data_IF_093303449334
#
_entry.id   IF_093303449334
#
_cell.length_a   1.000
_cell.length_b   1.000
_cell.length_c   1.000
_cell.angle_alpha   90.00
_cell.angle_beta   90.00
_cell.angle_gamma   90.00
#
_symmetry.space_group_name_H-M   'P 1'
#
loop_
_entity.id
_entity.type
_entity.pdbx_description
1 polymer ?
#
# COMPACT_ATOMS: atom_id res chain seq x y z
N UNK A 1 5.50 9.80 -35.24
CA UNK A 1 5.92 9.52 -33.97
C UNK A 1 6.24 7.94 -34.03
N UNK A 2 6.86 7.33 -33.40
CA UNK A 2 6.61 6.03 -33.03
C UNK A 2 5.86 5.45 -32.48
N UNK A 3 4.75 4.35 -33.12
CA UNK A 3 3.78 3.24 -32.53
C UNK A 3 4.45 2.45 -31.77
N UNK A 4 4.24 2.36 -30.47
CA UNK A 4 4.62 1.07 -29.77
C UNK A 4 3.41 0.21 -29.12
N UNK A 5 3.31 -1.31 -29.60
CA UNK A 5 2.45 -1.43 -29.42
C UNK A 5 2.38 -2.73 -28.59
N UNK A 6 1.98 -3.30 -27.67
CA UNK A 6 1.86 -4.67 -26.39
C UNK A 6 0.61 -4.82 -26.29
N UNK A 7 0.39 -6.17 -25.81
CA UNK A 7 -0.60 -6.60 -25.47
C UNK A 7 -1.72 -5.70 -24.22
N UNK A 8 -0.73 -5.97 -23.12
CA UNK A 8 -0.99 -5.02 -22.25
C UNK A 8 -0.20 -3.30 -21.75
N UNK A 9 -1.11 -2.11 -21.64
CA UNK A 9 -0.39 -1.17 -21.32
C UNK A 9 -1.08 -0.98 -19.94
N UNK A 10 0.17 -1.11 -19.04
CA UNK A 10 -0.27 -0.19 -17.01
C UNK A 10 0.43 0.74 -17.15
N UNK A 11 -0.44 1.82 -16.44
CA UNK A 11 -0.32 3.08 -16.43
C UNK A 11 0.22 3.09 -14.83
N UNK A 12 1.10 3.93 -14.83
CA UNK A 12 1.70 3.88 -13.35
C UNK A 12 2.85 2.28 -12.59
N UNK A 13 4.18 3.04 -12.56
CA UNK A 13 5.07 1.49 -11.92
C UNK A 13 5.28 1.80 -10.73
N UNK A 14 4.21 1.95 -9.91
CA UNK A 14 4.09 2.06 -8.12
C UNK A 14 4.15 0.40 -8.23
N UNK A 15 3.61 0.32 -6.98
CA UNK A 15 3.81 -1.59 -6.61
C UNK A 15 3.12 -2.12 -6.82
N UNK A 16 1.62 -1.37 -7.26
CA UNK A 16 0.55 -1.72 -7.98
C UNK A 16 0.60 -2.35 -8.97
N UNK A 17 0.99 -1.25 -10.07
CA UNK A 17 1.27 -1.73 -11.50
C UNK A 17 2.31 -2.35 -11.49
N UNK A 18 3.88 -2.40 -10.42
CA UNK A 18 4.50 -3.03 -11.25
C UNK A 18 4.33 -4.74 -10.82
N UNK A 19 3.48 -4.53 -9.99
CA UNK A 19 3.07 -6.73 -9.21
C UNK A 19 2.44 -7.24 -10.69
N UNK A 20 1.41 -6.03 -10.94
CA UNK A 20 0.61 -6.47 -12.02
C UNK A 20 1.45 -6.59 -13.07
N UNK A 21 2.30 -6.08 -13.47
CA UNK A 21 2.73 -5.99 -14.74
C UNK A 21 4.16 -7.58 -14.87
N UNK A 22 4.59 -7.63 -13.55
CA UNK A 22 5.38 -8.84 -13.52
C UNK A 22 4.64 -10.47 -13.97
N UNK A 23 3.66 -10.47 -13.40
CA UNK A 23 2.30 -11.29 -13.62
C UNK A 23 2.33 -11.44 -15.29
N UNK A 24 1.71 -10.45 -15.78
CA UNK A 24 0.88 -10.12 -16.67
C UNK A 24 2.22 -10.64 -18.32
N UNK A 25 3.57 -10.53 -17.71
CA UNK A 25 4.71 -10.64 -18.16
C UNK A 25 4.84 -12.03 -19.28
N UNK A 26 3.82 -12.80 -18.35
CA UNK A 26 3.83 -14.23 -18.41
C UNK A 26 2.78 -14.81 -19.46
N UNK A 27 1.78 -13.90 -19.70
CA UNK A 27 0.27 -14.02 -20.66
C UNK A 27 0.70 -13.05 -21.67
N UNK A 28 1.39 -12.13 -21.70
CA UNK A 28 1.71 -10.93 -23.65
C UNK A 28 2.75 -10.60 -23.00
N UNK A 29 2.87 -9.74 -23.76
CA UNK A 29 3.81 -8.38 -23.99
C UNK A 29 3.28 -6.90 -23.44
N UNK A 30 4.13 -6.78 -22.44
CA UNK A 30 3.35 -5.83 -21.27
C UNK A 30 4.62 -4.56 -21.84
N UNK A 31 3.69 -2.94 -21.45
CA UNK A 31 4.20 -2.28 -21.43
C UNK A 31 3.78 -1.37 -20.21
N UNK A 32 4.50 -0.76 -19.30
CA UNK A 32 4.53 0.26 -18.26
C UNK A 32 4.93 1.80 -18.91
N UNK A 33 4.14 2.29 -18.31
CA UNK A 33 4.35 3.65 -18.69
C UNK A 33 4.08 4.40 -16.93
N UNK A 34 5.29 5.55 -16.82
CA UNK A 34 5.37 5.79 -15.78
C UNK A 34 5.82 7.02 -15.68
N UNK A 35 4.41 8.40 -14.91
CA UNK A 35 4.73 9.27 -15.38
C UNK A 35 6.01 10.41 -14.65
N UNK A 36 6.86 9.92 -13.18
CA UNK A 36 8.10 10.54 -13.20
C UNK A 36 9.23 9.46 -13.79
N UNK A 37 10.31 10.02 -13.40
CA UNK A 37 11.87 10.32 -13.90
C UNK A 37 12.21 8.27 -13.19
N UNK A 38 11.64 8.36 -12.24
CA UNK A 38 11.79 6.73 -11.29
C UNK A 38 10.55 6.19 -11.16
N UNK A 39 10.66 4.78 -10.97
CA UNK A 39 9.46 4.00 -10.53
C UNK A 39 9.30 4.43 -9.24
N UNK A 40 8.18 3.96 -8.57
CA UNK A 40 7.70 4.40 -7.32
C UNK A 40 7.98 5.62 -6.42
N UNK A 41 8.08 6.75 -7.21
CA UNK A 41 8.11 7.71 -6.94
C UNK A 41 7.48 8.16 -5.48
N UNK A 42 6.23 8.18 -5.78
CA UNK A 42 4.58 8.46 -5.10
C UNK A 42 5.05 7.39 -3.55
N UNK A 43 3.33 7.11 -2.91
CA UNK A 43 3.06 6.34 -2.29
C UNK A 43 4.34 4.83 -1.97
N UNK A 44 4.43 4.13 -3.08
CA UNK A 44 5.61 3.25 -2.91
C UNK A 44 6.71 3.69 -2.42
N UNK A 45 7.35 4.57 -2.42
CA UNK A 45 8.70 4.86 -2.17
C UNK A 45 8.41 5.65 -1.10
N UNK A 46 7.14 5.84 -0.15
CA UNK A 46 7.25 7.32 1.40
C UNK A 46 6.41 6.14 1.97
N UNK A 47 6.24 4.65 2.20
CA UNK A 47 6.00 3.88 3.03
C UNK A 47 6.04 3.40 3.94
N UNK A 48 5.90 3.38 5.68
CA UNK A 48 6.56 2.99 6.83
C UNK A 48 6.31 1.37 6.07
N UNK A 49 6.05 0.75 6.01
CA UNK A 49 5.98 -0.79 5.47
C UNK A 49 5.83 -1.48 6.64
N UNK A 50 4.86 -1.91 7.02
CA UNK A 50 4.85 -2.90 7.89
C UNK A 50 3.70 -4.43 6.90
N UNK A 51 3.89 -5.55 7.30
CA UNK A 51 3.67 -6.55 7.32
C UNK A 51 2.37 -6.73 8.33
N UNK A 52 1.24 -6.88 8.45
CA UNK A 52 0.26 -7.27 9.51
C UNK A 52 -0.99 -7.87 8.98
N UNK A 53 -1.01 -9.01 8.91
CA UNK A 53 -2.31 -9.89 8.76
C UNK A 53 -3.50 -10.08 8.79
N UNK A 54 -3.59 -9.11 10.59
CA UNK A 54 -5.25 -9.25 11.13
C UNK A 54 -5.43 -7.52 10.69
N UNK A 55 -4.74 -6.52 10.31
CA UNK A 55 -4.96 -5.11 9.93
C UNK A 55 -6.26 -4.88 8.86
N UNK A 56 -6.98 -4.04 9.03
CA UNK A 56 -8.00 -3.06 8.19
C UNK A 56 -9.13 -4.48 8.04
N UNK A 57 -9.85 -4.76 6.86
CA UNK A 57 -11.00 -4.93 6.36
C UNK A 57 -11.03 -6.66 5.91
N UNK A 58 -11.76 -7.26 5.81
CA UNK A 58 -11.52 -8.90 5.68
C UNK A 58 -11.12 -9.15 4.13
N UNK A 59 -11.38 -8.11 3.02
CA UNK A 59 -10.86 -7.80 2.02
C UNK A 59 -9.28 -7.71 2.02
N UNK A 60 -8.47 -6.86 2.93
CA UNK A 60 -7.13 -6.80 2.70
C UNK A 60 -6.37 -7.93 3.54
N UNK A 61 -7.33 -8.22 5.11
CA UNK A 61 -6.39 -9.41 5.35
C UNK A 61 -6.35 -10.68 4.67
N UNK A 62 -7.44 -11.12 3.93
CA UNK A 62 -7.37 -11.95 2.86
C UNK A 62 -6.30 -12.13 2.03
N UNK A 63 -6.38 -10.34 1.21
CA UNK A 63 -5.01 -10.18 0.33
C UNK A 63 -3.80 -10.45 0.94
N UNK A 64 -3.54 -10.02 2.16
CA UNK A 64 -2.47 -9.72 2.82
C UNK A 64 -1.74 -11.25 3.21
N UNK A 65 -2.66 -11.68 3.60
CA UNK A 65 -2.17 -13.56 3.96
C UNK A 65 -1.98 -14.39 2.67
N UNK A 66 -2.88 -14.14 1.61
CA UNK A 66 -2.25 -14.67 0.69
C UNK A 66 -1.23 -14.55 -0.40
N UNK A 67 -0.77 -13.06 -0.15
CA UNK A 67 0.72 -12.57 -0.44
C UNK A 67 1.77 -12.69 0.35
N UNK A 68 1.77 -13.41 1.62
CA UNK A 68 2.86 -13.82 2.48
C UNK A 68 3.75 -14.88 1.79
N UNK A 69 3.01 -15.83 1.19
CA UNK A 69 3.90 -16.86 0.65
C UNK A 69 5.06 -16.45 -0.38
N UNK A 70 4.70 -15.68 -1.10
CA UNK A 70 5.75 -14.82 -1.83
C UNK A 70 6.43 -13.99 -1.58
N UNK A 71 6.16 -13.32 -0.67
CA UNK A 71 7.04 -12.32 0.10
C UNK A 71 7.88 -13.15 1.29
N UNK A 72 7.67 -14.00 1.65
CA UNK A 72 8.49 -14.91 2.40
C UNK A 72 9.60 -15.42 1.56
N UNK A 73 8.75 -16.31 0.39
CA UNK A 73 10.12 -16.99 -0.26
C UNK A 73 9.63 -16.57 -1.70
N UNK A 74 10.09 -15.40 -2.52
CA UNK A 74 10.29 -14.97 -3.85
C UNK A 74 10.90 -16.29 -4.44
N UNK A 75 10.53 -15.89 -5.78
CA UNK A 75 11.48 -16.97 -7.14
C UNK A 75 12.69 -16.39 -6.78
N UNK A 76 13.67 -17.87 -7.36
CA UNK A 76 15.24 -17.24 -7.35
C UNK A 76 15.28 -16.70 -8.33
N UNK A 77 16.27 -15.46 -8.12
CA UNK A 77 16.92 -14.11 -8.92
C UNK A 77 15.80 -13.28 -8.33
N UNK A 78 15.10 -13.35 -7.90
CA UNK A 78 14.10 -12.35 -7.92
C UNK A 78 14.59 -10.97 -6.44
N UNK A 79 15.07 -11.44 -5.67
CA UNK A 79 15.89 -10.67 -4.98
C UNK A 79 17.19 -11.50 -3.79
N UNK A 80 17.98 -10.84 -3.77
CA UNK A 80 19.21 -11.29 -3.32
C UNK A 80 18.76 -10.53 -1.60
N UNK A 81 18.00 -9.99 -1.18
CA UNK A 81 18.04 -9.59 0.44
C UNK A 81 16.20 -10.22 0.34
N UNK A 82 16.29 -10.54 1.85
CA UNK A 82 14.51 -10.87 2.41
C UNK A 82 13.75 -9.87 2.36
N UNK A 83 12.68 -9.96 1.86
CA UNK A 83 11.67 -9.27 1.89
C UNK A 83 11.01 -8.97 3.18
N UNK A 84 10.32 -9.86 3.81
CA UNK A 84 9.64 -9.91 5.07
C UNK A 84 11.42 -9.79 6.38
N UNK A 85 10.77 -8.98 7.38
CA UNK A 85 12.28 -8.88 8.09
C UNK A 85 11.09 -8.93 9.47
N UNK A 86 11.12 -10.14 10.62
CA UNK A 86 10.57 -10.18 11.69
C UNK A 86 10.63 -8.69 12.93
N UNK A 87 9.59 -7.99 12.56
CA UNK A 87 9.05 -6.76 13.13
C UNK A 87 7.92 -7.31 14.02
N UNK A 88 7.65 -7.33 15.67
CA UNK A 88 6.37 -6.77 16.27
C UNK A 88 5.80 -6.40 16.22
N UNK A 89 4.22 -5.86 16.32
CA UNK A 89 3.37 -4.40 16.51
C UNK A 89 3.21 -4.74 18.17
N UNK A 90 2.81 -3.48 18.32
CA UNK A 90 2.45 -3.25 19.86
C UNK A 90 1.48 -2.27 19.61
N UNK A 91 0.20 -2.39 19.64
CA UNK A 91 -1.04 -1.89 20.16
C UNK A 91 -1.03 -0.98 21.31
N UNK A 92 -1.07 0.32 21.53
CA UNK A 92 -1.06 0.62 22.80
C UNK A 92 -2.50 1.17 23.28
N UNK A 93 -2.69 1.18 24.34
CA UNK A 93 -4.02 1.92 25.27
C UNK A 93 -3.77 2.59 26.45
N UNK A 94 -4.21 4.17 26.71
CA UNK A 94 -4.21 4.51 27.61
C UNK A 94 -5.62 3.93 28.23
N UNK A 95 -6.29 4.22 29.49
CA UNK A 95 -7.36 4.45 30.20
C UNK A 95 -8.56 4.14 29.70
N UNK A 96 -8.84 5.51 28.99
CA UNK A 96 -9.87 5.95 28.72
C UNK A 96 -10.15 4.78 26.82
N UNK A 97 -9.04 4.72 26.68
CA UNK A 97 -8.74 4.01 25.14
C UNK A 97 -9.08 2.15 25.36
N UNK A 98 -9.01 1.84 26.76
CA UNK A 98 -8.84 0.01 26.79
C UNK A 98 -10.78 -0.57 26.07
N UNK A 99 -12.04 0.28 25.77
CA UNK A 99 -13.13 -0.37 25.10
C UNK A 99 -12.44 -0.56 23.30
N UNK A 100 -11.51 0.69 23.30
CA UNK A 100 -11.18 0.09 21.64
C UNK A 100 -10.02 -1.11 21.88
N UNK A 101 -9.26 -1.18 22.33
CA UNK A 101 -8.23 -1.71 22.67
C UNK A 101 -8.65 -3.24 22.66
N UNK A 102 -9.97 -3.78 23.21
CA UNK A 102 -10.81 -4.54 23.36
C UNK A 102 -11.86 -5.06 22.41
N UNK A 103 -12.07 -4.05 21.33
CA UNK A 103 -12.60 -4.31 20.39
C UNK A 103 -11.79 -4.67 19.33
N UNK A 104 -10.34 -4.04 19.26
CA UNK A 104 -9.47 -4.82 18.55
C UNK A 104 -9.17 -5.82 18.78
N UNK A 105 -8.76 -6.37 20.20
CA UNK A 105 -8.50 -7.60 20.53
C UNK A 105 -8.85 -8.83 19.95
N UNK A 106 -11.07 -8.56 19.77
CA UNK A 106 -11.69 -9.44 19.62
C UNK A 106 -11.38 -9.87 18.08
N UNK A 107 -11.01 -8.92 17.09
CA UNK A 107 -10.74 -9.32 15.51
C UNK A 107 -9.32 -9.70 15.50
N UNK A 108 -8.66 -9.17 16.36
CA UNK A 108 -7.27 -9.83 16.12
C UNK A 108 -6.58 -10.91 16.56
N UNK A 109 -7.37 -11.37 17.76
CA UNK A 109 -7.60 -12.90 18.53
C UNK A 109 -8.15 -13.90 17.66
N UNK A 110 -8.78 -13.47 16.82
CA UNK A 110 -9.53 -14.35 15.46
C UNK A 110 -8.55 -14.61 14.46
N UNK A 111 -8.12 -13.69 14.15
CA UNK A 111 -7.21 -13.74 13.20
C UNK A 111 -5.68 -14.17 12.96
N UNK A 112 -5.08 -14.15 14.80
CA UNK A 112 -3.59 -13.99 15.07
C UNK A 112 -3.37 -15.18 15.82
N UNK A 113 -2.94 -16.62 15.96
CA UNK A 113 -2.46 -17.07 16.87
C UNK A 113 -1.16 -16.59 18.22
N UNK A 114 -0.98 -15.71 17.56
CA UNK A 114 0.91 -15.36 17.77
C UNK A 114 0.54 -13.69 18.47
N UNK A 115 -0.94 -13.05 18.53
CA UNK A 115 -1.43 -12.18 19.80
C UNK A 115 -1.38 -12.38 20.95
N UNK A 116 -1.46 -11.10 21.87
CA UNK A 116 -1.69 -11.47 23.08
C UNK A 116 -1.69 -10.40 23.91
N UNK A 117 -2.45 -9.62 24.66
CA UNK A 117 -3.27 -9.05 25.78
C UNK A 117 -1.80 -8.81 26.73
N UNK A 118 -1.21 -7.32 27.15
CA UNK A 118 -0.13 -7.13 28.09
C UNK A 118 -0.85 -6.63 28.84
N UNK A 119 -0.98 -6.26 29.98
CA UNK A 119 -0.86 -5.74 31.22
C UNK A 119 0.19 -4.39 31.23
N UNK A 120 0.39 -3.38 32.09
CA UNK A 120 1.12 -2.05 32.25
C UNK A 120 2.75 -2.49 32.16
N UNK A 121 2.64 -3.37 32.66
CA UNK A 121 3.87 -3.72 33.50
C UNK A 121 5.00 -4.41 32.14
N UNK A 122 3.85 -5.63 31.61
CA UNK A 122 4.80 -6.13 30.50
C UNK A 122 5.00 -5.14 28.83
N UNK A 123 3.68 -4.76 28.99
CA UNK A 123 3.32 -3.43 27.99
C UNK A 123 5.07 -2.24 27.93
N UNK A 124 5.11 -1.46 29.39
CA UNK A 124 6.39 -0.82 29.82
C UNK A 124 7.57 -1.50 29.39
N UNK A 125 7.71 -2.72 29.83
CA UNK A 125 9.12 -3.49 29.80
C UNK A 125 9.51 -4.28 28.50
N UNK A 126 8.51 -4.29 27.24
CA UNK A 126 8.96 -4.25 25.86
C UNK A 126 9.35 -2.76 25.12
N UNK A 127 8.54 -1.70 25.72
CA UNK A 127 8.88 -0.27 25.14
C UNK A 127 9.16 0.16 26.23
N UNK A 128 10.35 0.63 26.80
CA UNK A 128 10.82 1.29 27.81
C UNK A 128 10.53 2.63 27.72
N UNK A 129 10.17 3.65 26.89
CA UNK A 129 10.43 4.74 26.43
C UNK A 129 8.88 5.49 26.74
N UNK A 130 7.85 4.40 27.31
CA UNK A 130 6.90 5.03 27.37
C UNK A 130 6.28 5.43 28.72
N UNK A 131 5.54 6.66 29.00
CA UNK A 131 5.03 7.10 30.38
C UNK A 131 3.83 5.86 30.99
N UNK A 132 4.83 5.70 32.42
CA UNK A 132 3.98 4.18 32.65
C UNK A 132 2.88 4.63 33.13
N UNK A 133 2.22 5.88 33.38
CA UNK A 133 1.14 6.14 33.90
C UNK A 133 0.07 6.39 32.62
N UNK A 134 0.38 6.57 31.41
CA UNK A 134 -0.45 6.50 30.30
C UNK A 134 -0.94 5.53 29.87
N UNK A 135 0.07 4.60 30.47
CA UNK A 135 -0.28 3.28 29.75
C UNK A 135 -1.44 2.17 30.88
N UNK A 136 -2.40 1.41 29.97
CA UNK A 136 -2.94 0.87 30.53
C UNK A 136 -2.70 -0.64 29.95
N UNK A 137 -2.96 -0.94 29.18
CA UNK A 137 -2.36 -2.16 28.27
C UNK A 137 -2.12 -1.61 27.07
N UNK A 138 -1.46 -3.03 26.24
CA UNK A 138 -1.22 -3.01 25.27
C UNK A 138 -1.49 -4.07 24.16
N UNK A 139 -2.30 -4.82 22.67
CA UNK A 139 -2.11 -5.89 22.06
C UNK A 139 -0.37 -5.86 21.58
N UNK A 140 0.31 -7.35 22.28
CA UNK A 140 1.54 -7.70 21.08
C UNK A 140 1.05 -8.44 19.84
N UNK A 141 1.31 -8.52 18.72
CA UNK A 141 1.05 -9.15 17.39
C UNK A 141 2.91 -9.33 17.13
N UNK A 142 3.57 -10.82 17.11
CA UNK A 142 4.70 -11.44 17.10
C UNK A 142 4.70 -12.00 15.82
N UNK A 143 3.18 -11.82 15.02
CA UNK A 143 3.43 -12.40 13.20
C UNK A 143 3.39 -11.28 12.82
N UNK A 144 4.10 -10.32 12.40
CA UNK A 144 4.60 -9.25 12.22
C UNK A 144 5.43 -8.96 11.71
N UNK A 145 6.00 -7.97 10.14
CA UNK A 145 7.48 -8.25 9.71
C UNK A 145 7.44 -6.62 9.23
N UNK A 146 8.56 -6.15 9.41
CA UNK A 146 8.86 -4.96 8.45
C UNK A 146 9.12 -5.30 6.99
N UNK A 147 8.75 -4.46 6.11
CA UNK A 147 8.73 -5.28 4.84
C UNK A 147 9.96 -4.33 3.87
N UNK A 148 10.99 -4.99 3.15
CA UNK A 148 11.70 -4.38 2.13
C UNK A 148 11.07 -4.17 0.99
N UNK A 149 10.65 -2.76 0.54
CA UNK A 149 9.80 -2.15 -0.07
C UNK A 149 10.94 -1.95 -1.73
N UNK A 150 11.95 -1.35 -1.00
CA UNK A 150 12.54 -1.59 -2.41
C UNK A 150 13.18 -3.14 -3.35
N UNK A 151 13.39 -3.77 -2.26
CA UNK A 151 13.55 -4.96 -2.77
C UNK A 151 12.78 -5.64 -3.60
N UNK A 152 11.65 -5.56 -3.01
CA UNK A 152 10.26 -6.05 -3.01
C UNK A 152 9.89 -5.44 -4.72
N UNK A 153 10.49 -4.08 -4.74
CA UNK A 153 9.01 -3.13 -6.02
C UNK A 153 10.50 -3.33 -6.87
N UNK A 154 11.63 -3.37 -6.95
CA UNK A 154 12.74 -3.95 -7.60
C UNK A 154 12.81 -5.19 -8.50
N UNK A 155 12.81 -5.89 -7.56
CA UNK A 155 12.04 -7.58 -7.69
C UNK A 155 11.61 -7.13 -8.92
N UNK A 156 9.69 -6.88 -8.66
CA UNK A 156 9.15 -7.08 -9.90
C UNK A 156 9.46 -6.23 -10.92
N UNK A 157 9.87 -4.86 -11.13
CA UNK A 157 10.85 -4.45 -12.17
C UNK A 157 12.16 -5.02 -13.31
N UNK A 158 12.49 -6.28 -12.02
CA UNK A 158 13.77 -6.53 -12.87
C UNK A 158 13.33 -8.19 -13.24
N UNK A 159 12.34 -8.68 -13.12
CA UNK A 159 11.12 -9.69 -13.57
C UNK A 159 11.14 -9.05 -15.29
N UNK A 160 10.23 -8.12 -14.93
CA UNK A 160 9.20 -7.20 -16.31
C UNK A 160 10.35 -6.92 -17.43
N UNK A 161 11.29 -6.67 -16.68
CA UNK A 161 12.81 -6.92 -18.14
C UNK A 161 13.35 -8.00 -18.63
N UNK A 162 13.14 -8.77 -17.70
CA UNK A 162 13.89 -10.52 -17.65
C UNK A 162 13.00 -11.13 -18.84
N UNK A 163 11.06 -11.05 -18.67
CA UNK A 163 10.20 -11.48 -19.69
C UNK A 163 10.03 -10.36 -20.56
N UNK A 164 11.32 -9.75 -21.07
CA UNK A 164 10.95 -8.83 -22.48
C UNK A 164 10.06 -7.70 -22.35
N UNK A 165 9.42 -7.31 -21.14
CA UNK A 165 8.41 -6.38 -21.30
C UNK A 165 9.32 -5.19 -20.60
N UNK A 166 8.85 -3.93 -20.85
CA UNK A 166 9.42 -2.42 -20.71
C UNK A 166 8.71 -1.82 -19.55
N UNK A 167 9.12 -0.56 -18.93
CA UNK A 167 9.29 -0.12 -18.56
C UNK A 167 9.92 1.62 -18.47
N UNK A 168 8.62 2.58 -19.09
CA UNK A 168 9.15 3.68 -19.71
C UNK A 168 8.97 5.21 -18.46
N UNK A 169 9.81 5.81 -18.11
CA UNK A 169 9.72 6.83 -17.21
C UNK A 169 9.69 7.82 -18.04
N UNK A 170 9.19 9.18 -17.31
CA UNK A 170 9.34 10.31 -18.09
C UNK A 170 7.87 10.31 -18.94
N UNK A 171 7.04 8.97 -19.01
CA UNK A 171 5.56 8.97 -20.28
C UNK A 171 4.41 9.20 -19.38
N UNK A 172 4.38 10.51 -18.89
CA UNK A 172 3.01 11.17 -18.62
C UNK A 172 1.96 11.31 -19.39
N UNK A 173 0.55 9.95 -18.92
CA UNK A 173 -0.59 10.15 -20.25
C UNK A 173 -1.00 11.25 -20.52
N UNK A 174 -1.39 11.49 -21.61
CA UNK A 174 -1.91 13.32 -21.73
C UNK A 174 -3.16 12.76 -22.45
N UNK A 175 -3.39 12.20 -23.42
CA UNK A 175 -4.58 11.42 -24.00
C UNK A 175 -4.88 10.01 -24.17
N UNK A 176 -6.12 9.47 -24.05
CA UNK A 176 -6.91 8.07 -24.53
C UNK A 176 -7.70 8.36 -25.27
N UNK A 177 -7.33 7.58 -26.16
CA UNK A 177 -8.65 7.26 -27.04
C UNK A 177 -8.84 5.53 -27.42
N UNK A 178 -9.80 5.47 -28.13
CA UNK A 178 -9.87 3.65 -28.67
C UNK A 178 -10.48 4.24 -30.35
N UNK A 179 -9.73 3.42 -30.67
CA UNK A 179 -9.76 2.67 -32.65
C UNK A 179 -10.03 2.03 -32.77
N UNK A 180 -11.49 0.96 -32.95
CA UNK A 180 -11.86 -0.25 -32.68
C UNK A 180 -11.32 -0.81 -31.25
N UNK A 181 -10.97 -2.54 -31.66
CA UNK A 181 -10.34 -2.96 -30.19
C UNK A 181 -8.98 -2.56 -29.56
N UNK A 182 -8.76 -1.06 -30.26
CA UNK A 182 -7.17 -0.81 -29.97
C UNK A 182 -7.19 0.59 -29.05
N UNK A 183 -6.57 0.52 -27.67
CA UNK A 183 -6.35 2.01 -26.91
C UNK A 183 -5.14 2.37 -27.93
N UNK A 184 -5.31 3.57 -27.65
CA UNK A 184 -4.42 4.60 -28.45
C UNK A 184 -3.83 5.18 -27.00
N UNK A 185 -3.15 5.71 -26.41
CA UNK A 185 -2.17 6.50 -25.61
C UNK A 185 -1.31 6.94 -25.71
N UNK A 186 -1.30 8.62 -25.67
CA UNK A 186 -0.17 9.54 -26.04
C UNK A 186 0.53 9.85 -24.21
N UNK A 187 1.48 9.17 -24.05
CA UNK A 187 2.26 9.18 -23.35
C UNK A 187 4.08 9.71 -23.46
N UNK A 188 4.27 10.86 -23.04
CA UNK A 188 5.55 11.66 -23.27
C UNK A 188 5.39 12.18 -25.05
N UNK A 189 6.58 11.50 -25.36
CA UNK A 189 7.00 11.89 -27.05
C UNK A 189 6.51 10.50 -28.09
N UNK A 190 5.65 9.80 -27.33
CA UNK A 190 5.38 8.95 -27.70
C UNK A 190 4.06 8.26 -28.40
N UNK A 191 3.28 7.51 -28.62
CA UNK A 191 2.40 6.87 -29.06
C UNK A 191 2.16 4.94 -28.56
N UNK A 192 1.36 4.66 -27.86
CA UNK A 192 1.52 3.67 -27.30
C UNK A 192 -0.28 2.86 -28.18
N UNK A 193 -0.06 1.71 -28.29
CA UNK A 193 -1.25 0.76 -28.32
C UNK A 193 -1.38 -0.38 -27.92
N UNK A 194 -2.36 -0.72 -27.39
CA UNK A 194 -2.96 -1.73 -26.37
C UNK A 194 -4.11 -2.64 -26.71
N UNK A 195 -4.87 -3.93 -26.47
CA UNK A 195 -6.01 -4.19 -26.59
C UNK A 195 -6.80 -3.79 -25.12
N UNK A 196 -6.05 -3.18 -24.27
CA UNK A 196 -5.96 -3.37 -23.16
C UNK A 196 -5.13 -2.24 -22.16
N UNK A 197 -6.03 -1.84 -21.44
CA UNK A 197 -4.98 -0.32 -20.35
C UNK A 197 -5.80 -1.18 -18.98
N UNK A 198 -4.00 -0.91 -18.21
CA UNK A 198 -4.48 -1.23 -16.56
C UNK A 198 -3.79 0.24 -15.97
N UNK A 199 -5.07 0.61 -15.48
CA UNK A 199 -5.20 1.77 -14.67
C UNK A 199 -4.65 1.40 -13.23
N UNK A 200 -3.32 1.40 -12.93
CA UNK A 200 -2.27 1.71 -11.66
C UNK A 200 -2.09 2.71 -11.03
N UNK A 201 -2.34 3.73 -11.51
CA UNK A 201 -2.12 5.58 -11.68
C UNK A 201 -2.45 5.86 -10.04
N UNK A 202 -2.69 4.83 -9.12
CA UNK A 202 -2.72 5.25 -7.45
C UNK A 202 -3.62 6.37 -7.45
N UNK A 203 -3.18 7.62 -6.95
CA UNK A 203 -3.91 8.71 -6.27
C UNK A 203 -4.51 9.32 -8.06
N UNK A 204 -3.82 9.18 -8.83
CA UNK A 204 -4.24 9.81 -10.49
C UNK A 204 -5.37 8.80 -11.03
N UNK A 205 -5.93 7.48 -10.44
CA UNK A 205 -6.73 6.85 -10.92
C UNK A 205 -7.92 7.67 -11.82
N UNK A 206 -8.35 8.16 -10.88
CA UNK A 206 -9.96 8.60 -11.86
C UNK A 206 -9.80 9.69 -12.88
N UNK A 207 -8.75 10.28 -12.82
CA UNK A 207 -7.88 11.09 -13.86
C UNK A 207 -7.47 10.73 -15.15
N UNK A 208 -6.80 9.29 -14.87
CA UNK A 208 -6.74 8.52 -15.74
C UNK A 208 -7.88 7.68 -16.66
N UNK A 209 -8.97 7.40 -15.66
CA UNK A 209 -10.04 6.73 -16.33
C UNK A 209 -11.24 8.08 -16.80
N UNK A 210 -10.97 9.59 -16.46
CA UNK A 210 -11.45 10.06 -17.43
C UNK A 210 -11.20 10.54 -18.84
N UNK A 211 -9.54 10.56 -18.61
CA UNK A 211 -9.28 11.01 -20.07
C UNK A 211 -9.48 9.50 -20.94
N UNK A 212 -9.59 8.13 -20.74
CA UNK A 212 -10.01 7.09 -21.09
C UNK A 212 -11.95 7.00 -21.38
N UNK A 213 -12.39 7.87 -21.12
CA UNK A 213 -13.78 7.72 -20.57
C UNK A 213 -14.61 6.79 -20.01
N UNK A 214 -13.96 6.05 -19.32
CA UNK A 214 -14.58 5.63 -18.22
C UNK A 214 -14.70 6.46 -16.83
N UNK A 215 -16.04 5.93 -16.54
CA UNK A 215 -16.57 6.65 -15.10
C UNK A 215 -15.86 6.68 -13.91
N UNK A 216 -15.19 7.86 -13.47
CA UNK A 216 -13.90 7.85 -11.88
C UNK A 216 -15.16 7.06 -10.64
N UNK A 217 -14.11 6.19 -10.52
CA UNK A 217 -14.93 5.39 -8.89
C UNK A 217 -14.83 6.60 -7.53
N UNK A 218 -14.34 7.27 -7.48
CA UNK A 218 -14.57 8.43 -6.80
C UNK A 218 -13.35 8.13 -5.62
N UNK A 219 -12.53 8.29 -6.55
CA UNK A 219 -11.60 7.60 -5.09
C UNK A 219 -10.62 8.99 -4.36
N UNK A 220 -10.67 8.73 -3.18
CA UNK A 220 -9.96 9.77 -2.18
C UNK A 220 -8.54 9.38 -1.88
N UNK A 221 -7.59 10.44 -2.48
CA UNK A 221 -6.43 10.25 -1.96
C UNK A 221 -6.29 10.67 -0.26
N UNK A 222 -5.50 10.47 0.54
CA UNK A 222 -5.53 10.88 1.98
C UNK A 222 -4.12 10.98 2.11
N UNK A 223 -3.50 12.57 2.79
CA UNK A 223 -2.26 12.89 3.26
C UNK A 223 -1.91 11.90 4.33
N UNK A 224 -0.55 11.21 4.39
CA UNK A 224 -0.34 10.59 5.77
C UNK A 224 1.46 10.96 5.50
N UNK A 225 1.37 12.22 6.99
CA UNK A 225 2.66 12.79 7.24
C UNK A 225 3.79 12.12 8.03
N UNK A 226 4.91 11.56 7.70
CA UNK A 226 5.91 10.99 8.72
C UNK A 226 7.39 11.69 8.25
N UNK A 227 7.95 11.30 9.54
CA UNK A 227 9.30 11.99 9.39
C UNK A 227 10.47 11.21 10.27
N UNK A 228 11.59 11.23 10.21
CA UNK A 228 12.86 10.40 10.73
C UNK A 228 13.39 11.60 11.98
N UNK A 229 13.58 10.81 13.20
CA UNK A 229 14.32 11.48 14.56
C UNK A 229 15.66 10.56 14.94
N UNK A 230 16.84 11.26 15.26
CA UNK A 230 18.02 10.05 16.01
C UNK A 230 16.92 9.25 17.47
N UNK A 231 17.48 7.80 17.25
CA UNK A 231 16.66 6.94 18.19
C UNK A 231 17.59 7.51 19.31
N UNK A 232 17.41 6.98 20.89
CA UNK A 232 18.39 7.43 22.41
C UNK A 232 19.33 6.33 22.10
N UNK A 233 20.33 6.99 21.79
CA UNK A 233 21.88 6.64 22.09
C UNK A 233 21.88 5.23 23.07
N UNK A 234 21.35 5.72 24.34
CA UNK A 234 21.77 4.84 25.04
C UNK A 234 20.66 3.28 25.39
N UNK A 235 19.81 2.88 24.26
CA UNK A 235 18.82 2.03 24.52
C UNK A 235 19.12 1.14 22.99
N UNK A 236 18.93 0.11 23.12
CA UNK A 236 18.66 -0.89 21.81
C UNK A 236 17.31 -0.53 21.26
N UNK A 237 17.26 0.68 20.55
CA UNK A 237 16.29 1.12 19.99
C UNK A 237 15.61 -0.12 18.44
N UNK A 238 16.91 -0.36 17.87
CA UNK A 238 16.55 -1.06 16.41
C UNK A 238 15.94 -2.74 17.20
N UNK A 239 15.78 -2.77 18.36
CA UNK A 239 14.99 -4.01 18.94
C UNK A 239 13.18 -3.58 19.07
N UNK A 240 12.98 -2.39 19.07
CA UNK A 240 11.61 -2.03 19.70
C UNK A 240 10.69 -2.40 18.47
N UNK A 241 9.41 -2.49 18.60
CA UNK A 241 8.34 -2.99 17.79
C UNK A 241 7.94 -1.88 17.41
N UNK A 242 7.19 -2.53 16.18
CA UNK A 242 5.83 -0.75 15.73
C UNK A 242 5.61 -0.63 16.72
N UNK A 243 5.33 0.43 17.17
CA UNK A 243 4.55 1.29 18.28
C UNK A 243 3.49 2.00 18.13
N UNK A 244 1.95 2.30 18.11
CA UNK A 244 1.25 3.01 17.88
C UNK A 244 0.21 2.75 19.03
N UNK A 245 -0.53 4.07 19.00
CA UNK A 245 -1.48 4.23 19.62
C UNK A 245 -3.16 3.27 19.12
N UNK A 246 -3.75 2.95 19.76
CA UNK A 246 -4.89 2.17 19.38
C UNK A 246 -5.98 2.95 18.76
N UNK A 247 -5.99 4.25 18.86
CA UNK A 247 -7.13 4.87 17.98
C UNK A 247 -6.00 5.61 16.81
N UNK A 248 -5.01 4.84 16.14
CA UNK A 248 -4.09 5.59 15.11
C UNK A 248 -4.10 6.60 14.93
N UNK A 249 -3.46 7.73 16.03
CA UNK A 249 -3.28 8.71 16.04
C UNK A 249 -1.91 9.14 16.03
N UNK A 250 -0.65 8.14 16.61
CA UNK A 250 0.53 8.08 16.30
C UNK A 250 1.27 6.75 16.29
N UNK A 251 1.95 7.11 15.51
CA UNK A 251 3.47 6.00 15.48
C UNK A 251 4.66 6.25 15.43
N UNK A 252 5.60 5.37 16.13
CA UNK A 252 6.80 5.43 15.58
C UNK A 252 7.53 3.34 15.36
N UNK A 253 8.58 3.55 14.90
CA UNK A 253 9.11 2.11 14.64
C UNK A 253 10.88 2.70 14.50
N UNK A 254 11.77 2.10 14.53
CA UNK A 254 12.93 2.03 14.33
C UNK A 254 13.31 1.56 12.64
N UNK A 255 14.05 2.30 12.16
CA UNK A 255 14.66 2.45 10.67
C UNK A 255 15.66 2.84 10.44
N UNK A 256 16.33 2.00 9.87
CA UNK A 256 17.95 2.60 9.29
C UNK A 256 19.03 3.39 10.26
N UNK A 257 18.73 2.23 11.66
CA UNK A 257 19.48 3.39 12.90
C UNK A 257 19.01 4.75 13.60
N UNK A 258 17.70 5.14 12.62
CA UNK A 258 17.05 6.37 13.50
C UNK A 258 15.61 5.48 13.64
N UNK A 259 14.71 6.37 13.89
CA UNK A 259 13.34 6.26 14.54
C UNK A 259 12.11 7.27 13.06
N UNK A 260 11.41 5.90 13.06
CA UNK A 260 10.67 7.09 12.04
C UNK A 260 9.22 7.10 13.06
N UNK A 261 8.50 8.37 13.05
CA UNK A 261 7.45 8.54 13.40
C UNK A 261 6.14 9.13 12.88
N UNK A 262 5.11 9.66 12.96
CA UNK A 262 3.68 9.85 12.44
C UNK A 262 2.72 9.95 13.05
N UNK A 263 1.97 11.42 12.96
CA UNK A 263 0.81 11.53 13.57
C UNK A 263 -0.52 10.52 13.12
N UNK A 264 0.05 9.75 12.21
CA UNK A 264 -0.75 8.48 11.72
C UNK A 264 -2.40 9.66 11.10
N UNK A 265 -2.01 10.84 10.21
CA UNK A 265 -3.10 11.23 9.60
C UNK A 265 -3.72 11.03 8.63
N UNK A 266 -4.88 11.43 8.47
CA UNK A 266 -5.87 11.14 7.19
C UNK A 266 -6.05 12.02 6.65
N UNK A 267 -5.62 13.03 6.28
CA UNK A 267 -6.56 14.31 5.82
C UNK A 267 -6.67 14.24 3.79
N UNK A 268 -7.78 14.33 3.23
CA UNK A 268 -8.26 14.40 2.14
C UNK A 268 -7.82 15.33 1.17
N UNK A 269 -7.00 14.88 0.02
CA UNK A 269 -6.63 16.19 0.20
C UNK A 269 -6.83 15.54 -2.25
N UNK A 270 -6.38 16.60 -3.23
CA UNK A 270 -6.47 16.13 -4.39
C UNK A 270 -5.56 15.36 -4.61
N UNK A 271 -5.14 14.38 -5.50
CA UNK A 271 -3.84 14.02 -6.25
C UNK A 271 -3.02 14.87 -6.61
N UNK A 272 -1.78 14.54 -5.96
CA UNK A 272 -0.32 15.87 -6.30
C UNK A 272 0.75 15.29 -5.50
N UNK A 273 2.14 16.02 -5.90
CA UNK A 273 3.43 15.31 -4.95
C UNK A 273 3.19 15.98 -3.82
N UNK A 274 2.47 15.80 -2.89
CA UNK A 274 2.42 15.81 -1.70
C UNK A 274 3.34 15.52 -0.56
N UNK A 275 3.33 17.17 -0.26
CA UNK A 275 4.53 17.54 1.33
C UNK A 275 3.48 17.64 2.34
N UNK A 276 4.52 17.09 3.66
CA UNK A 276 4.14 17.17 4.71
C UNK A 276 3.72 18.57 5.12
N UNK A 277 2.65 18.63 6.13
CA UNK A 277 2.39 20.13 6.34
C UNK A 277 3.17 20.32 8.11
N UNK A 278 3.95 21.52 8.14
CA UNK A 278 4.30 21.90 9.60
C UNK A 278 3.74 21.27 10.45
N UNK A 279 2.27 21.81 10.32
CA UNK A 279 1.25 21.30 11.55
C UNK A 279 1.53 19.84 11.68
N UNK A 280 1.16 18.88 11.07
CA UNK A 280 1.10 17.18 10.54
C UNK A 280 2.24 17.15 11.68
N UNK A 281 3.75 17.76 11.29
CA UNK A 281 4.60 17.09 12.12
C UNK A 281 4.62 17.46 13.30
N UNK A 282 4.57 18.80 13.67
CA UNK A 282 4.38 18.95 15.13
C UNK A 282 3.15 18.08 15.91
N UNK A 283 1.75 17.91 15.63
CA UNK A 283 1.43 17.01 16.18
C UNK A 283 1.82 15.14 16.16
N UNK A 284 2.71 14.99 15.15
CA UNK A 284 3.10 13.88 15.15
C UNK A 284 4.21 13.55 16.57
N UNK A 285 5.16 14.83 16.45
CA UNK A 285 6.04 15.00 17.80
C UNK A 285 5.33 15.16 18.88
N UNK A 286 4.16 15.79 19.06
CA UNK A 286 3.45 16.01 20.39
C UNK A 286 2.77 15.28 21.09
N UNK A 287 1.87 14.22 20.36
CA UNK A 287 1.94 13.40 20.49
C UNK A 287 2.69 12.07 20.99
N UNK A 288 3.70 11.38 20.03
CA UNK A 288 4.89 10.92 20.55
C UNK A 288 5.42 11.00 21.55
N UNK A 289 6.11 12.63 22.04
CA UNK A 289 6.49 12.99 23.18
C UNK A 289 5.22 12.73 24.67
N UNK A 290 4.04 12.98 24.16
CA UNK A 290 2.94 13.04 25.02
C UNK A 290 2.66 11.22 25.41
N UNK A 291 3.41 10.18 24.74
CA UNK A 291 3.20 8.94 25.12
C UNK A 291 4.32 8.26 25.30
N UNK A 292 5.49 9.39 25.14
CA UNK A 292 6.56 8.21 25.58
C UNK A 292 7.50 9.55 26.33
N UNK A 293 9.02 9.39 26.92
CA UNK A 293 9.76 10.15 27.63
C UNK A 293 10.84 10.49 26.21
N UNK A 294 10.31 10.60 24.74
CA UNK A 294 11.34 10.94 23.73
C UNK A 294 11.35 12.68 24.13
N UNK A 295 12.42 12.97 23.66
CA UNK A 295 12.74 14.32 23.23
C UNK A 295 13.12 14.71 22.06
N UNK A 296 12.10 14.62 20.89
CA UNK A 296 11.98 14.90 19.33
C UNK A 296 12.09 16.29 19.33
N UNK A 297 13.59 17.05 19.00
CA UNK A 297 13.89 18.68 19.37
C UNK A 297 14.03 19.01 17.46
N UNK A 298 14.35 18.44 16.97
CA UNK A 298 13.82 18.43 15.11
C UNK A 298 14.45 17.01 14.55
N UNK A 299 13.15 17.01 13.34
CA UNK A 299 13.46 15.93 12.76
C UNK A 299 14.57 16.02 11.69
N UNK A 300 14.93 14.77 11.52
CA UNK A 300 16.10 14.63 10.13
C UNK A 300 15.69 14.37 9.00
N UNK A 301 14.50 14.19 8.84
CA UNK A 301 13.73 14.16 7.36
C UNK A 301 12.28 14.43 7.85
N UNK A 302 11.39 14.77 6.49
CA UNK A 302 10.28 14.85 6.64
C UNK A 302 9.59 14.64 5.30
N UNK A 303 8.54 14.06 5.21
CA UNK A 303 7.96 13.26 3.67
C UNK A 303 6.25 13.08 4.21
N UNK A 304 5.56 12.97 2.99
CA UNK A 304 4.50 13.24 3.11
C UNK A 304 3.89 11.74 1.70
N UNK A 305 3.16 10.77 1.88
CA UNK A 305 2.91 9.88 0.82
C UNK A 305 1.50 10.30 0.74
N UNK A 306 0.57 9.54 -0.49
CA UNK A 306 -1.03 9.81 -0.64
C UNK A 306 -1.89 7.94 -0.32
N UNK A 307 -2.23 7.88 0.52
CA UNK A 307 -2.88 6.62 0.59
C UNK A 307 -4.58 6.90 0.05
N UNK A 308 -4.49 6.27 -0.78
CA UNK A 308 -5.94 6.53 -2.15
C UNK A 308 -6.57 5.22 -1.85
N UNK A 309 -8.17 5.85 -1.75
CA UNK A 309 -9.15 4.75 -0.99
C UNK A 309 -10.43 4.56 -1.95
N UNK A 310 -11.11 3.34 -2.56
CA UNK A 310 -12.14 3.87 -3.11
C UNK A 310 -13.40 3.69 -2.15
N UNK A 311 -14.39 4.55 -2.41
CA UNK A 311 -15.57 4.75 -1.70
C UNK A 311 -15.86 3.97 -0.39
N UNK A 312 -15.80 2.33 -0.87
CA UNK A 312 -15.79 1.31 0.22
C UNK A 312 -14.72 1.36 1.26
N UNK A 313 -13.34 1.83 1.16
CA UNK A 313 -12.09 1.41 1.85
C UNK A 313 -11.26 -0.10 1.03
N UNK A 314 -11.80 -0.44 0.15
CA UNK A 314 -11.16 -2.07 -0.36
C UNK A 314 -10.32 -1.59 -1.59
N UNK A 315 -9.69 -2.38 -1.69
CA UNK A 315 -8.72 -2.53 -3.29
C UNK A 315 -9.82 -2.88 -4.40
N UNK A 316 -9.65 -2.31 -5.35
CA UNK A 316 -9.97 -2.44 -6.89
C UNK A 316 -9.44 -3.41 -7.83
N UNK A 317 -10.02 -4.22 -7.97
CA UNK A 317 -9.30 -5.32 -9.39
C UNK A 317 -10.06 -5.56 -9.95
N UNK A 318 -9.92 -4.83 -11.27
CA UNK A 318 -11.08 -5.48 -12.68
C UNK A 318 -11.82 -4.85 -13.10
N UNK A 319 -11.89 -5.72 -14.65
CA UNK A 319 -12.75 -4.72 -15.63
C UNK A 319 -13.90 -3.40 -15.12
N UNK A 320 -13.45 -2.80 -16.23
CA UNK A 320 -14.77 -1.43 -15.86
C UNK A 320 -15.60 -1.81 -16.54
N UNK A 321 -17.29 -2.17 -16.27
CA UNK A 321 -18.03 -2.55 -16.81
C UNK A 321 -18.49 -1.73 -18.16
N UNK A 322 -18.16 -0.63 -18.06
CA UNK A 322 -18.83 0.33 -19.12
C UNK A 322 -17.76 0.20 -20.58
N UNK A 323 -16.78 0.39 -19.95
CA UNK A 323 -15.12 0.56 -20.77
C UNK A 323 -14.78 -0.40 -21.27
N UNK A 324 -14.69 -1.26 -22.31
CA UNK A 324 -14.56 -2.50 -22.63
C UNK A 324 -12.98 -2.67 -22.70
N UNK A 325 -12.25 -3.50 -22.37
CA UNK A 325 -10.58 -3.61 -22.59
C UNK A 325 -10.04 -2.40 -21.43
N UNK A 326 -10.83 -1.37 -20.24
CA UNK A 326 -10.21 -0.66 -19.41
C UNK A 326 -10.33 -1.48 -18.24
N UNK A 327 -9.29 -1.76 -17.54
CA UNK A 327 -8.99 -2.71 -15.87
C UNK A 327 -8.43 -1.41 -15.10
N UNK A 328 -9.46 -1.76 -13.74
CA UNK A 328 -8.93 -1.01 -12.52
C UNK A 328 -8.25 -2.10 -11.74
N UNK A 329 -6.73 -1.61 -11.17
CA UNK A 329 -5.98 -1.13 -10.13
C UNK A 329 -5.51 -0.91 -9.43
N UNK A 330 -6.55 -0.05 -8.60
CA UNK A 330 -6.31 1.09 -7.67
C UNK A 330 -6.61 0.75 -6.54
N UNK A 331 -6.97 1.70 -5.40
CA UNK A 331 -7.81 1.98 -4.15
C UNK A 331 -6.43 1.32 -3.05
N UNK A 332 -5.67 0.86 -3.39
CA UNK A 332 -4.48 0.49 -2.32
C UNK A 332 -4.61 0.44 -0.79
N UNK A 333 -5.22 2.04 -0.33
CA UNK A 333 -5.07 2.66 0.60
C UNK A 333 -3.81 2.40 1.79
N UNK A 334 -3.75 2.47 2.68
CA UNK A 334 -2.39 2.18 3.40
C UNK A 334 -1.61 1.12 3.30
N UNK A 335 -2.00 -0.25 2.28
CA UNK A 335 -1.71 -1.60 2.36
C UNK A 335 -1.58 -2.22 0.59
N UNK A 336 -1.12 -0.97 0.14
CA UNK A 336 -0.73 -1.69 -1.32
C UNK A 336 0.42 -2.25 -1.10
N UNK A 337 1.07 -2.20 -0.45
CA UNK A 337 2.89 -3.01 -0.29
C UNK A 337 2.64 -4.63 0.10
N UNK A 338 1.73 -4.74 1.31
CA UNK A 338 1.61 -5.76 2.00
C UNK A 338 0.66 -6.54 0.64
N UNK A 339 -0.05 -6.40 0.32
CA UNK A 339 -0.99 -7.06 -0.64
C UNK A 339 -0.72 -7.42 -2.03
N UNK A 340 0.42 -6.37 -2.37
CA UNK A 340 1.49 -6.40 -3.72
C UNK A 340 1.18 -7.68 -4.44
N UNK A 341 1.43 -8.99 -4.06
CA UNK A 341 1.59 -10.01 -4.72
C UNK A 341 0.08 -10.32 -5.27
N UNK A 342 -0.13 -10.88 -4.53
CA UNK A 342 -1.60 -11.22 -4.35
C UNK A 342 -2.90 -10.46 -5.21
N UNK A 343 -2.91 -8.75 -4.99
CA UNK A 343 -2.87 -8.19 -6.18
C UNK A 343 -2.66 -8.45 -7.98
N UNK A 344 -1.67 -8.31 -7.56
CA UNK A 344 -0.56 -8.26 -9.32
C UNK A 344 -1.02 -10.06 -9.93
N UNK A 345 -1.33 -11.40 -9.16
CA UNK A 345 -1.83 -12.02 -9.18
C UNK A 345 -3.48 -12.78 -9.90
N UNK A 346 -4.03 -11.53 -9.03
CA UNK A 346 -5.40 -11.32 -8.92
C UNK A 346 -5.47 -10.86 -10.73
N UNK A 347 -5.31 -9.73 -10.74
CA UNK A 347 -5.01 -9.06 -11.84
C UNK A 347 -4.60 -9.66 -13.09
N UNK A 348 -3.09 -10.71 -13.34
CA UNK A 348 -2.79 -11.50 -14.23
C UNK A 348 -3.78 -12.52 -14.53
N UNK A 349 -4.52 -13.12 -13.58
CA UNK A 349 -5.32 -14.18 -14.00
C UNK A 349 -6.67 -13.44 -14.48
N UNK A 350 -7.34 -12.32 -14.06
CA UNK A 350 -8.87 -11.39 -14.32
C UNK A 350 -8.20 -11.13 -16.25
N UNK A 351 -7.10 -10.80 -16.15
CA UNK A 351 -7.10 -10.07 -17.14
C UNK A 351 -6.94 -11.35 -18.85
N UNK A 352 -6.54 -12.57 -18.21
CA UNK A 352 -6.34 -13.39 -18.97
C UNK A 352 -7.73 -14.38 -19.18
N UNK A 353 -8.91 -13.86 -18.57
CA UNK A 353 -9.91 -14.50 -18.31
C UNK A 353 -9.66 -16.12 -17.38
N UNK A 354 -8.61 -15.90 -16.43
CA UNK A 354 -9.38 -17.63 -15.69
C UNK A 354 -9.35 -17.10 -14.38
N UNK A 355 -10.36 -17.77 -13.45
CA UNK A 355 -10.33 -17.62 -12.31
C UNK A 355 -9.78 -16.97 -11.42
N UNK A 356 -9.87 -16.67 -10.36
CA UNK A 356 -8.84 -16.44 -9.14
C UNK A 356 -7.58 -17.49 -9.11
N UNK A 357 -6.44 -17.19 -8.65
CA UNK A 357 -5.72 -18.38 -8.14
C UNK A 357 -6.09 -19.07 -7.14
N UNK A 358 -5.77 -20.55 -6.57
CA UNK A 358 -6.63 -21.08 -5.98
C UNK A 358 -6.03 -20.65 -4.40
N UNK A 359 -5.01 -20.48 -4.22
CA UNK A 359 -4.48 -19.90 -2.77
C UNK A 359 -4.92 -18.65 -2.48
N UNK A 360 -6.03 -17.67 -3.40
CA UNK A 360 -6.37 -16.81 -3.37
C UNK A 360 -7.68 -17.01 -2.69
N UNK A 361 -8.41 -18.09 -3.56
CA UNK A 361 -9.85 -18.38 -3.13
C UNK A 361 -9.83 -18.91 -2.26
N UNK A 362 -8.89 -19.82 -1.62
CA UNK A 362 -8.79 -20.22 -0.19
C UNK A 362 -8.58 -19.44 0.98
N UNK A 363 -8.29 -18.23 0.87
CA UNK A 363 -8.19 -17.04 1.53
C UNK A 363 -9.81 -16.49 1.64
N UNK A 364 -11.11 -16.76 0.63
CA UNK A 364 -12.13 -16.72 0.58
C UNK A 364 -12.04 -15.43 -0.07
N UNK A 365 -11.37 -15.27 -1.15
CA UNK A 365 -11.71 -14.33 -2.00
C UNK A 365 -12.00 -14.87 -3.39
N UNK A 366 -12.94 -13.61 -4.43
CA UNK A 366 -13.78 -13.40 -5.05
C UNK A 366 -13.62 -12.02 -6.41
N UNK A 367 -13.52 -12.86 -7.78
CA UNK A 367 -13.72 -11.76 -8.07
C UNK A 367 -14.46 -10.93 -8.28
N UNK A 368 -15.82 -11.13 -7.52
CA UNK A 368 -16.52 -10.14 -7.32
C UNK A 368 -16.21 -9.32 -5.79
N UNK A 369 -15.73 -9.57 -5.11
CA UNK A 369 -15.10 -8.69 -3.88
C UNK A 369 -14.03 -7.59 -4.53
N UNK A 370 -13.35 -7.78 -5.79
CA UNK A 370 -12.29 -7.38 -5.79
C UNK A 370 -12.75 -6.09 -7.01
N UNK A 371 -13.63 -6.43 -7.61
CA UNK A 371 -14.83 -5.85 -9.09
C UNK A 371 -15.08 -4.37 -8.75
N UNK A 372 -14.62 -3.32 -10.03
CA UNK A 372 -15.30 -1.88 -9.34
C UNK A 372 -17.01 -1.72 -9.41
N UNK A 373 -17.50 -2.93 -9.98
CA UNK A 373 -18.80 -3.40 -9.95
C UNK A 373 -19.37 -3.10 -8.86
N UNK A 374 -19.22 -3.38 -7.34
CA UNK A 374 -19.33 -3.46 -6.42
C UNK A 374 -19.67 -2.05 -5.90
N UNK A 375 -19.02 -0.81 -6.15
CA UNK A 375 -18.79 0.16 -6.10
C UNK A 375 -19.93 1.27 -6.69
N UNK A 376 -21.00 0.44 -7.61
CA UNK A 376 -22.26 1.15 -8.40
C UNK A 376 -23.29 1.76 -7.42
N UNK A 377 -23.93 0.82 -6.63
CA UNK A 377 -24.66 0.83 -5.56
C UNK A 377 -24.27 2.32 -4.66
N UNK A 378 -23.00 2.35 -5.06
CA UNK A 378 -22.66 3.91 -3.86
C UNK A 378 -22.70 4.79 -4.18
N UNK A 379 -22.12 4.94 -5.73
CA UNK A 379 -21.80 5.67 -6.76
C UNK A 379 -22.96 6.83 -6.86
N UNK A 380 -24.28 5.66 -7.08
CA UNK A 380 -25.33 5.95 -7.80
C UNK A 380 -26.03 6.56 -6.69
N UNK A 381 -25.84 6.84 -4.86
CA UNK A 381 -26.26 7.39 -4.24
C UNK A 381 -25.60 8.75 -4.09
N UNK A 382 -24.32 9.58 -4.50
CA UNK A 382 -23.70 10.22 -4.45
C UNK A 382 -24.31 11.11 -5.48
N UNK A 383 -25.34 10.93 -6.32
CA UNK A 383 -25.91 11.63 -7.72
C UNK A 383 -27.22 12.25 -7.19
#
# INVERSE_FOLDING_TARGET
MTHITADFLVIGAGIAGSAAAYWLAQHGSVHVLERESQPGYHSTGRSAAQFMQSYCSPQVRALTRASRAFLQQPPAGFTDQPILIPRDTLIIAGKDDMPALQAEWQTLSSESDNARLLDKEETCRILPILRPELVAGAILDTDTCDIEVHALHQGFLRGIKQAGSKVTCNAGVTAISRQGNMWQVQAGEHSYQAPVIVNAAGAWGDEIAALAGATPLGLQPKRRSAFTFDAPKDMNAHLWPFALGVLEDWYIKPDAGQMIGSPANTDPVAAHDVQPEELDIAMGIYRIEEATTLQIRRPSHTWAGLRTFAPDGDLVNGFDAQTPGFYWLVGQGGYGIQTSAAMGQAAAALLAGQALPEHLQAQGLTAAMLSPARLAAKLAKQK
#
